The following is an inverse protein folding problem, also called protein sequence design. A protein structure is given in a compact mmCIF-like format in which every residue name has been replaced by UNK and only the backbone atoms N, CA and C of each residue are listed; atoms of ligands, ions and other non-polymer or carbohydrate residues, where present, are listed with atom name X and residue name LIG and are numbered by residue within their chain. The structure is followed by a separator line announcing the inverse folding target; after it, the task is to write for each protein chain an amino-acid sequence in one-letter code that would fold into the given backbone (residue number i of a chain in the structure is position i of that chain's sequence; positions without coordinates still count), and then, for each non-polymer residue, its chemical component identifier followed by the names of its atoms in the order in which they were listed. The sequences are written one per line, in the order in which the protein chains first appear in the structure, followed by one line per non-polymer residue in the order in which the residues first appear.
data_IF_287172013351
#
_entry.id   IF_287172013351
#
_cell.length_a   1.000
_cell.length_b   1.000
_cell.length_c   1.000
_cell.angle_alpha   90.00
_cell.angle_beta   90.00
_cell.angle_gamma   90.00
#
_symmetry.space_group_name_H-M   'P 1'
#
loop_
_entity.id
_entity.type
_entity.pdbx_description
1 polymer ?
#
# COMPACT_ATOMS: atom_id res chain seq x y z
N UNK A 1 -5.53 -15.26 -10.39
CA UNK A 1 -5.43 -13.54 -10.89
C UNK A 1 -4.05 -13.28 -10.26
N UNK A 2 -3.98 -13.07 -9.08
CA UNK A 2 -3.04 -12.15 -8.70
C UNK A 2 -1.65 -13.04 -8.65
N UNK A 3 -1.51 -14.27 -8.65
CA UNK A 3 -0.29 -14.49 -9.27
C UNK A 3 0.37 -14.25 -10.33
N UNK A 4 -0.49 -14.25 -11.56
CA UNK A 4 -0.63 -14.02 -13.00
C UNK A 4 -0.08 -12.35 -12.87
N UNK A 5 -1.00 -11.41 -12.17
CA UNK A 5 -0.31 -9.86 -11.98
C UNK A 5 0.53 -9.84 -11.75
N UNK A 6 1.53 -10.42 -10.62
CA UNK A 6 2.57 -9.90 -10.17
C UNK A 6 3.77 -11.01 -10.96
N UNK A 7 3.31 -11.66 -11.68
CA UNK A 7 4.27 -12.46 -12.84
C UNK A 7 4.57 -11.11 -13.88
N UNK A 8 3.56 -10.47 -14.35
CA UNK A 8 3.83 -9.28 -15.44
C UNK A 8 4.13 -8.62 -14.94
N UNK A 9 3.69 -8.45 -13.52
CA UNK A 9 4.32 -7.07 -12.97
C UNK A 9 6.21 -7.00 -12.44
N UNK A 10 6.56 -8.33 -12.29
CA UNK A 10 7.94 -8.82 -12.12
C UNK A 10 8.83 -8.69 -13.40
N UNK A 11 8.11 -8.98 -14.59
CA UNK A 11 8.96 -8.84 -15.60
C UNK A 11 9.12 -7.39 -15.84
N UNK A 12 7.84 -6.60 -15.42
CA UNK A 12 7.93 -4.84 -15.86
C UNK A 12 8.93 -4.37 -15.06
N UNK A 13 9.33 -5.06 -13.50
CA UNK A 13 10.04 -4.41 -12.85
C UNK A 13 11.59 -4.89 -12.85
N UNK A 14 11.80 -5.72 -13.83
CA UNK A 14 12.82 -6.11 -14.17
C UNK A 14 13.39 -5.26 -15.09
N UNK A 15 13.02 -4.81 -16.27
CA UNK A 15 13.44 -3.52 -16.91
C UNK A 15 12.81 -2.23 -16.57
N UNK A 16 12.21 -2.17 -15.27
CA UNK A 16 12.08 -0.64 -14.55
C UNK A 16 13.60 -0.42 -13.63
N UNK A 17 14.12 -1.69 -13.33
CA UNK A 17 15.02 -1.50 -12.09
C UNK A 17 16.32 -1.10 -12.65
N UNK A 18 16.51 -1.52 -13.84
CA UNK A 18 17.57 -0.70 -15.13
C UNK A 18 17.61 0.70 -15.55
N UNK A 19 16.17 0.89 -15.48
CA UNK A 19 15.78 2.48 -15.99
C UNK A 19 16.03 3.66 -14.55
N UNK A 20 15.73 3.39 -13.11
CA UNK A 20 15.52 3.46 -12.04
C UNK A 20 16.34 3.57 -11.08
N UNK A 21 17.23 2.71 -11.23
CA UNK A 21 18.77 2.03 -10.43
C UNK A 21 18.23 1.97 -9.15
N UNK A 22 16.99 0.90 -9.39
CA UNK A 22 16.47 0.21 -7.69
C UNK A 22 17.05 -1.24 -8.04
N UNK A 23 17.66 -1.58 -6.44
CA UNK A 23 18.22 -2.32 -6.38
C UNK A 23 16.92 -3.88 -5.77
N UNK A 24 16.54 -4.37 -7.03
CA UNK A 24 15.49 -5.74 -6.55
C UNK A 24 16.28 -6.46 -5.86
N UNK A 25 18.09 -6.40 -5.57
CA UNK A 25 18.32 -7.57 -4.75
C UNK A 25 17.86 -6.94 -3.27
N UNK A 26 17.72 -6.43 -2.68
CA UNK A 26 17.19 -5.69 -2.07
C UNK A 26 16.21 -6.15 -1.50
N UNK A 27 14.91 -6.27 -2.34
CA UNK A 27 13.56 -6.45 -2.06
C UNK A 27 13.32 -8.21 -2.52
N UNK A 28 14.40 -8.52 -3.40
CA UNK A 28 14.18 -10.24 -3.09
C UNK A 28 14.71 -10.27 -1.54
N UNK A 29 15.79 -10.23 -1.03
CA UNK A 29 16.09 -10.17 0.08
C UNK A 29 14.77 -9.87 1.36
N UNK A 30 14.30 -8.94 1.23
CA UNK A 30 13.23 -8.44 2.43
C UNK A 30 12.45 -9.64 2.02
N UNK A 31 11.79 -9.73 0.73
CA UNK A 31 10.90 -10.80 0.97
C UNK A 31 10.96 -12.14 1.58
N UNK A 32 12.34 -12.75 1.07
CA UNK A 32 12.80 -14.15 1.81
C UNK A 32 12.74 -14.29 3.54
N UNK A 33 13.18 -13.15 3.62
CA UNK A 33 13.28 -12.87 5.39
C UNK A 33 11.60 -12.81 5.89
N UNK A 34 10.74 -12.00 5.38
CA UNK A 34 9.33 -11.80 5.63
C UNK A 34 8.80 -13.49 5.20
N UNK A 35 9.03 -14.06 4.43
CA UNK A 35 8.70 -15.22 4.38
C UNK A 35 8.16 -16.40 5.18
N UNK A 36 9.84 -16.15 6.46
CA UNK A 36 10.08 -16.70 7.45
C UNK A 36 9.01 -16.32 9.02
N UNK A 37 8.36 -15.41 8.68
CA UNK A 37 7.00 -14.82 9.47
C UNK A 37 6.09 -15.90 9.15
N UNK A 38 5.74 -16.21 10.19
CA UNK A 38 4.03 -16.77 10.46
C UNK A 38 3.22 -16.36 10.90
N UNK A 39 2.58 -15.62 10.26
CA UNK A 39 1.14 -14.23 10.46
C UNK A 39 0.37 -15.28 9.89
N UNK A 40 -0.70 -15.67 11.42
CA UNK A 40 -2.01 -15.90 10.55
C UNK A 40 -3.30 -14.46 10.13
N UNK A 41 -3.49 -14.25 9.45
CA UNK A 41 -4.55 -13.09 8.75
C UNK A 41 -5.71 -13.22 8.44
N UNK A 42 -6.45 -12.55 8.81
CA UNK A 42 -7.42 -12.29 7.59
C UNK A 42 -7.56 -11.44 6.48
N UNK A 43 -8.26 -11.23 5.06
CA UNK A 43 -8.27 -10.40 4.54
C UNK A 43 -9.98 -9.97 4.05
N UNK A 44 -10.23 -8.64 5.16
CA UNK A 44 -11.81 -8.40 5.49
C UNK A 44 -11.88 -8.31 4.26
N UNK A 45 -13.41 -8.52 4.28
CA UNK A 45 -13.89 -7.66 2.76
C UNK A 45 -15.09 -6.62 3.03
N UNK A 46 -15.30 -5.31 2.09
CA UNK A 46 -16.07 -4.74 2.05
C UNK A 46 -16.90 -4.52 1.36
N UNK A 47 -18.42 -3.75 1.23
CA UNK A 47 -18.90 -3.45 0.80
C UNK A 47 -18.55 -2.06 -0.49
N UNK A 48 -18.47 -1.06 0.82
CA UNK A 48 -17.54 0.31 0.53
C UNK A 48 -16.43 0.57 1.14
N UNK A 49 -15.52 1.09 0.60
CA UNK A 49 -14.61 1.79 1.23
C UNK A 49 -13.91 2.61 0.90
N UNK A 50 -13.34 3.42 1.86
CA UNK A 50 -13.19 5.28 1.66
C UNK A 50 -11.66 5.08 2.00
N UNK A 51 -10.76 5.38 0.67
CA UNK A 51 -9.90 5.73 1.00
C UNK A 51 -8.84 6.69 1.47
N UNK A 52 -8.20 7.07 2.00
CA UNK A 52 -7.57 8.55 3.30
C UNK A 52 -6.58 8.41 2.75
N UNK A 53 -5.69 9.44 1.82
CA UNK A 53 -4.71 9.52 1.68
C UNK A 53 -3.99 10.69 2.30
N UNK A 54 -2.29 11.56 2.35
CA UNK A 54 -1.91 12.01 3.18
C UNK A 54 -2.24 13.58 2.82
N UNK A 55 -3.07 14.17 1.38
CA UNK A 55 -3.69 15.76 1.61
C UNK A 55 -4.84 15.93 1.92
N UNK A 56 -5.57 14.54 2.88
CA UNK A 56 -6.86 14.69 3.60
C UNK A 56 -7.69 16.13 4.38
N UNK A 57 -7.68 16.87 4.20
CA UNK A 57 -8.67 18.14 4.53
C UNK A 57 -9.61 17.74 5.39
N UNK A 58 -10.07 17.69 6.16
CA UNK A 58 -10.93 17.93 7.06
C UNK A 58 -12.70 17.84 6.66
N UNK A 59 -13.21 16.33 5.69
CA UNK A 59 -14.38 16.56 5.17
C UNK A 59 -15.78 15.94 5.47
N UNK A 60 -16.62 15.88 5.73
CA UNK A 60 -17.41 14.84 5.55
C UNK A 60 -17.21 13.59 5.06
N UNK A 61 -17.20 12.37 5.68
CA UNK A 61 -16.89 11.21 4.86
C UNK A 61 -18.09 10.36 4.94
N UNK A 62 -18.55 9.49 3.62
CA UNK A 62 -19.43 8.74 3.64
C UNK A 62 -20.01 7.87 4.90
N UNK A 63 -20.74 7.85 5.63
CA UNK A 63 -20.88 7.19 7.19
C UNK A 63 -21.21 5.78 6.61
N UNK A 64 -21.70 5.39 5.70
CA UNK A 64 -21.66 4.04 5.04
C UNK A 64 -20.93 3.18 4.59
N UNK A 65 -19.50 3.73 4.75
CA UNK A 65 -18.17 3.57 4.17
C UNK A 65 -17.36 2.80 5.21
N UNK A 66 -16.47 1.51 5.14
CA UNK A 66 -15.85 1.54 5.45
C UNK A 66 -14.88 2.65 5.23
N UNK A 67 -13.56 2.68 6.68
CA UNK A 67 -12.32 3.59 5.73
C UNK A 67 -10.89 2.58 6.03
N UNK A 68 -10.13 3.20 5.04
CA UNK A 68 -8.65 2.75 4.79
C UNK A 68 -7.69 3.76 4.71
N UNK A 69 -7.01 3.96 6.17
CA UNK A 69 -6.33 5.19 5.53
C UNK A 69 -4.62 4.78 5.60
N UNK A 70 -4.06 6.24 5.00
CA UNK A 70 -2.65 5.56 4.30
C UNK A 70 -1.83 6.26 5.12
N UNK A 71 -0.82 5.69 5.45
CA UNK A 71 0.44 5.90 6.58
C UNK A 71 0.35 7.07 7.19
N UNK A 72 1.09 8.57 7.05
CA UNK A 72 1.19 9.89 7.68
C UNK A 72 -0.45 10.28 7.45
N UNK A 73 -1.44 9.96 6.80
CA UNK A 73 -2.59 10.78 6.90
C UNK A 73 -3.82 9.74 8.12
N UNK A 74 -3.30 9.05 8.73
CA UNK A 74 -3.67 8.56 10.23
C UNK A 74 -3.10 9.26 11.38
N UNK A 75 -2.28 10.60 11.52
CA UNK A 75 -2.09 11.22 12.54
C UNK A 75 -3.17 12.29 12.24
N UNK A 76 -3.67 12.82 11.45
CA UNK A 76 -4.54 13.77 10.75
C UNK A 76 -6.12 13.22 10.85
N UNK A 77 -6.31 11.94 10.97
CA UNK A 77 -7.69 11.50 10.84
C UNK A 77 -8.60 11.27 11.92
N UNK A 78 -9.99 12.32 11.94
CA UNK A 78 -10.52 12.11 13.36
C UNK A 78 -11.18 10.39 13.59
N UNK A 79 -10.71 9.82 14.43
CA UNK A 79 -11.10 8.60 14.26
C UNK A 79 -10.51 7.52 14.47
N UNK A 80 -11.34 6.19 14.62
CA UNK A 80 -10.59 4.83 14.65
C UNK A 80 -10.43 4.35 13.17
N UNK A 81 -10.00 3.99 11.76
CA UNK A 81 -10.10 3.27 10.70
C UNK A 81 -10.14 1.96 10.72
N UNK A 82 -11.22 1.38 9.96
CA UNK A 82 -11.34 0.22 9.70
C UNK A 82 -10.15 -0.79 8.86
N UNK A 83 -9.11 -0.24 8.25
CA UNK A 83 -8.28 -0.43 7.60
C UNK A 83 -6.81 0.46 7.21
N UNK A 84 -5.50 -0.09 8.03
CA UNK A 84 -4.49 1.06 7.47
C UNK A 84 -3.40 0.32 6.72
N UNK A 85 -2.85 0.95 5.86
CA UNK A 85 -1.61 0.91 4.95
C UNK A 85 -0.35 1.68 5.58
N UNK A 86 0.65 1.24 5.64
CA UNK A 86 2.15 1.99 6.22
C UNK A 86 2.91 1.08 5.86
N UNK A 87 4.05 1.77 5.57
CA UNK A 87 5.48 1.05 5.43
C UNK A 87 6.14 1.47 6.86
N UNK A 88 5.28 2.11 7.55
CA UNK A 88 6.53 2.63 8.87
C UNK A 88 6.87 4.06 8.33
N UNK A 89 6.95 5.10 7.59
CA UNK A 89 7.56 6.15 7.24
C UNK A 89 7.30 7.30 7.79
N UNK A 90 5.30 7.75 8.32
CA UNK A 90 4.39 8.72 8.40
C UNK A 90 4.22 8.32 9.60
N UNK A 91 3.76 7.25 10.16
CA UNK A 91 3.27 6.98 11.40
C UNK A 91 4.61 6.09 12.54
N UNK A 92 4.02 7.05 13.59
CA UNK A 92 5.04 6.19 15.07
C UNK A 92 3.93 4.31 15.02
N UNK A 93 4.80 3.97 15.93
CA UNK A 93 4.79 2.47 16.66
C UNK A 93 3.40 2.68 17.23
N UNK A 94 3.54 3.73 17.98
CA UNK A 94 2.20 3.96 19.29
C UNK A 94 0.79 3.93 18.67
N UNK A 95 0.77 4.79 17.97
CA UNK A 95 -0.43 5.39 16.95
C UNK A 95 -0.78 3.85 16.17
N UNK A 96 0.09 3.41 15.79
CA UNK A 96 -0.39 2.10 15.15
C UNK A 96 -1.38 1.06 16.06
N UNK A 97 -0.49 0.77 17.72
CA UNK A 97 -0.82 -0.07 18.34
C UNK A 97 -2.14 0.13 18.91
N UNK A 98 -1.86 1.59 19.06
CA UNK A 98 -3.41 2.24 19.13
C UNK A 98 -4.43 1.40 18.61
N UNK A 99 -4.92 1.82 17.11
CA UNK A 99 -5.58 1.83 16.16
C UNK A 99 -5.89 0.34 15.93
N UNK A 100 -4.86 -0.49 16.24
CA UNK A 100 -5.21 -2.08 16.39
C UNK A 100 -5.73 -2.64 16.92
N UNK A 101 -5.33 -2.29 18.65
CA UNK A 101 -6.18 -2.02 19.88
C UNK A 101 -7.76 -2.21 19.56
N UNK A 102 -8.09 -0.71 19.09
CA UNK A 102 -9.32 -0.73 18.13
C UNK A 102 -9.86 -1.39 17.24
N UNK A 103 -9.10 -2.47 16.70
CA UNK A 103 -9.80 -3.54 15.62
C UNK A 103 -9.46 -2.98 14.27
N UNK A 104 -8.56 -2.17 13.84
CA UNK A 104 -7.87 -1.80 13.16
C UNK A 104 -7.36 -2.94 11.88
N UNK A 105 -7.46 -3.39 11.11
CA UNK A 105 -6.57 -4.12 10.26
C UNK A 105 -5.37 -3.44 9.41
N UNK A 106 -4.11 -4.02 9.47
CA UNK A 106 -2.80 -3.03 9.40
C UNK A 106 -2.11 -4.04 8.33
N UNK A 107 -2.41 -3.63 7.12
CA UNK A 107 -1.78 -3.82 5.89
C UNK A 107 -0.30 -3.21 5.58
N UNK A 108 1.03 -4.01 6.10
CA UNK A 108 2.14 -3.27 6.59
C UNK A 108 3.01 -4.34 5.18
N UNK A 109 3.18 -2.69 4.73
CA UNK A 109 4.06 -2.50 2.98
C UNK A 109 5.57 -2.56 3.86
N UNK A 110 6.31 -4.23 3.26
CA UNK A 110 7.67 -3.93 3.36
C UNK A 110 8.60 -3.42 1.82
N UNK A 111 9.32 -2.78 1.98
CA UNK A 111 10.27 -2.47 0.95
C UNK A 111 12.19 -3.02 1.57
N UNK A 112 12.56 -3.02 0.04
CA UNK A 112 14.11 -3.73 0.56
C UNK A 112 14.80 -2.77 1.52
N UNK A 113 13.96 -2.02 1.83
CA UNK A 113 15.08 -0.71 2.65
C UNK A 113 15.06 -0.84 4.23
N UNK A 114 13.47 -0.87 4.34
CA UNK A 114 12.43 -1.17 5.72
C UNK A 114 13.08 -2.02 6.22
N UNK A 115 12.97 -3.57 5.86
CA UNK A 115 12.54 -5.09 5.79
C UNK A 115 13.05 -4.85 7.78
N UNK A 116 13.87 -4.61 8.35
CA UNK A 116 14.58 -4.97 9.68
C UNK A 116 13.40 -4.00 10.52
N UNK A 117 13.21 -2.94 10.10
CA UNK A 117 12.27 -1.97 10.81
C UNK A 117 10.78 -2.67 10.88
N UNK A 118 10.49 -3.12 9.73
CA UNK A 118 8.97 -3.89 9.60
C UNK A 118 9.10 -5.12 10.75
N UNK A 119 10.12 -5.67 10.50
CA UNK A 119 10.25 -7.46 11.40
C UNK A 119 10.04 -7.23 12.36
N UNK A 120 10.65 -5.84 13.29
CA UNK A 120 10.49 -5.65 15.03
C UNK A 120 8.92 -5.11 15.25
N UNK A 121 8.72 -4.24 13.71
CA UNK A 121 7.36 -3.75 14.02
C UNK A 121 6.15 -4.91 14.12
N UNK A 122 6.50 -5.78 13.23
CA UNK A 122 5.30 -6.90 12.95
C UNK A 122 5.54 -8.01 14.66
N UNK A 123 6.33 -8.18 15.05
CA UNK A 123 6.93 -8.87 16.68
C UNK A 123 6.02 -8.59 17.57
N UNK A 124 5.73 -6.62 17.80
CA UNK A 124 5.13 -5.56 18.61
C UNK A 124 3.66 -6.27 18.03
N UNK A 125 3.46 -6.06 17.11
CA UNK A 125 2.42 -5.92 16.75
C UNK A 125 1.48 -7.15 16.38
N UNK A 126 1.82 -8.45 16.01
CA UNK A 126 1.26 -9.27 15.78
C UNK A 126 0.48 -9.54 17.28
N UNK A 127 0.57 -8.69 18.30
CA UNK A 127 -0.34 -9.19 19.22
C UNK A 127 -1.69 -8.45 20.12
N UNK A 128 -1.60 -7.46 18.88
CA UNK A 128 -2.83 -6.19 19.71
C UNK A 128 -3.46 -6.32 17.70
N UNK A 129 -4.00 -7.57 16.80
CA UNK A 129 -4.65 -7.32 15.94
C UNK A 129 -4.47 -8.03 14.88
N UNK A 130 -5.12 -8.21 13.94
CA UNK A 130 -4.83 -8.24 12.06
C UNK A 130 -3.84 -7.56 11.52
N UNK A 131 -2.69 -8.21 11.30
CA UNK A 131 -1.58 -7.89 10.45
C UNK A 131 -1.44 -8.69 8.99
N UNK A 132 -1.35 -8.00 8.25
CA UNK A 132 -0.88 -8.56 6.93
C UNK A 132 0.29 -7.77 6.54
N UNK A 133 1.37 -8.67 6.30
CA UNK A 133 2.53 -8.11 5.65
C UNK A 133 2.15 -8.04 4.06
N UNK A 134 2.92 -7.07 3.10
CA UNK A 134 2.28 -6.91 1.61
C UNK A 134 4.17 -6.81 1.38
N UNK A 135 4.29 -6.82 -0.12
CA UNK A 135 5.60 -6.59 -0.69
C UNK A 135 4.82 -6.38 -1.97
N UNK A 136 6.27 -5.86 -2.71
CA UNK A 136 5.90 -5.37 -4.32
C UNK A 136 5.81 -6.59 -5.01
N UNK A 137 6.84 -7.30 -4.62
CA UNK A 137 7.26 -8.76 -5.47
C UNK A 137 6.76 -10.23 -4.77
N UNK A 138 6.74 -10.63 -6.03
CA UNK A 138 5.55 -12.08 -6.00
C UNK A 138 6.44 -13.12 -5.14
N UNK A 139 5.93 -13.36 -4.18
CA UNK A 139 6.99 -14.61 -2.99
C UNK A 139 6.77 -16.17 -3.66
N UNK A 140 7.37 -17.33 -3.42
CA UNK A 140 7.79 -18.48 -3.90
C UNK A 140 6.15 -18.73 -2.96
N UNK A 141 6.02 -18.80 -1.63
CA UNK A 141 5.00 -19.27 -0.50
C UNK A 141 3.46 -18.59 -1.38
N UNK A 142 3.46 -17.47 -1.95
CA UNK A 142 2.13 -16.70 -1.79
C UNK A 142 1.59 -16.11 -0.49
N UNK A 143 2.39 -16.63 0.67
CA UNK A 143 1.85 -16.19 1.88
C UNK A 143 1.78 -14.59 1.75
N UNK A 144 2.65 -14.16 1.55
CA UNK A 144 2.83 -12.80 1.27
C UNK A 144 2.49 -12.31 0.31
N UNK A 145 0.90 -11.47 0.41
CA UNK A 145 0.55 -10.79 -1.26
C UNK A 145 1.14 -10.01 -1.52
N UNK A 146 1.14 -10.01 -3.02
CA UNK A 146 2.24 -9.23 -3.67
C UNK A 146 1.43 -7.80 -4.35
N UNK A 147 1.46 -6.61 -4.20
CA UNK A 147 0.82 -5.46 -4.60
C UNK A 147 1.66 -4.55 -5.24
N UNK A 148 1.24 -4.83 -6.63
CA UNK A 148 2.54 -4.47 -7.98
C UNK A 148 2.16 -2.60 -7.93
N UNK A 149 2.86 -2.26 -7.54
CA UNK A 149 2.65 -0.59 -7.10
C UNK A 149 4.07 -0.20 -6.69
N UNK A 150 4.39 1.23 -7.11
CA UNK A 150 5.41 1.82 -6.51
C UNK A 150 4.82 2.85 -5.44
N UNK A 151 3.88 3.42 -5.20
CA UNK A 151 3.91 4.55 -4.01
C UNK A 151 3.31 3.73 -3.04
N UNK A 152 2.82 4.21 -2.17
CA UNK A 152 1.84 3.26 -0.97
C UNK A 152 0.52 3.94 -1.03
N UNK A 153 0.21 5.02 -1.54
CA UNK A 153 -1.27 4.84 -2.13
C UNK A 153 -1.96 4.48 -3.00
N UNK A 154 -1.04 3.78 -4.29
CA UNK A 154 -1.19 3.50 -5.52
C UNK A 154 -1.48 1.88 -4.89
N UNK A 155 -0.44 1.23 -3.88
CA UNK A 155 -0.88 -0.02 -3.28
C UNK A 155 -1.75 -0.22 -2.28
N UNK A 156 -2.53 0.94 -1.42
CA UNK A 156 -3.40 1.34 -0.46
C UNK A 156 -4.97 1.17 -1.83
N UNK A 157 -4.95 2.22 -2.84
CA UNK A 157 -5.65 2.33 -3.80
C UNK A 157 -5.76 0.30 -4.56
N UNK A 158 -4.73 -0.26 -4.34
CA UNK A 158 -4.92 -1.71 -5.25
C UNK A 158 -5.39 -2.70 -3.87
N UNK A 159 -5.06 -2.53 -3.11
CA UNK A 159 -5.71 -3.24 -1.77
C UNK A 159 -6.98 -2.92 -1.33
N UNK A 160 -7.10 -1.92 -1.77
CA UNK A 160 -9.20 -1.66 -1.61
C UNK A 160 -9.77 -1.83 -2.63
N UNK A 161 -9.63 -2.29 -3.68
CA UNK A 161 -10.63 -2.88 -4.58
C UNK A 161 -10.17 -4.24 -4.90
N UNK A 162 -8.92 -4.78 -4.20
CA UNK A 162 -9.39 -5.98 -3.63
C UNK A 162 -10.37 -6.86 -3.15
N UNK A 163 -10.08 -5.99 -2.00
CA UNK A 163 -11.40 -5.96 -0.29
C UNK A 163 -12.67 -5.38 -0.69
N UNK A 164 -13.00 -4.63 -1.25
CA UNK A 164 -14.20 -3.90 -1.14
C UNK A 164 -14.49 -3.62 -2.91
N UNK A 165 -16.22 -3.85 -2.65
CA UNK A 165 -17.06 -3.74 -3.96
C UNK A 165 -16.92 -2.28 -4.60
N UNK A 166 -17.12 -1.95 -3.93
CA UNK A 166 -16.81 0.19 -3.75
C UNK A 166 -15.81 0.70 -3.40
N UNK A 167 -14.95 1.83 -3.96
CA UNK A 167 -14.03 2.14 -3.61
C UNK A 167 -14.23 3.57 -3.96
N UNK A 168 -14.32 4.27 -2.95
CA UNK A 168 -13.59 6.49 -2.94
C UNK A 168 -12.81 6.49 -2.62
N UNK A 169 -11.94 7.68 -2.97
CA UNK A 169 -10.78 8.24 -2.99
C UNK A 169 -10.62 9.53 -2.35
N UNK A 170 -9.95 9.97 -1.53
CA UNK A 170 -9.88 11.69 -1.15
C UNK A 170 -8.29 11.98 -0.33
N UNK A 171 -7.95 12.43 -0.75
CA UNK A 171 -6.64 13.02 0.02
C UNK A 171 -5.44 12.39 -0.65
N UNK A 172 -6.21 12.60 -2.24
CA UNK A 172 -4.40 12.01 -3.14
C UNK A 172 -4.12 13.09 -4.27
N UNK A 173 -2.96 13.55 -4.24
CA UNK A 173 -2.54 14.30 -5.28
C UNK A 173 -2.56 13.77 -6.67
N UNK A 174 -3.27 14.05 -7.60
CA UNK A 174 -3.50 13.45 -9.05
C UNK A 174 -2.74 14.22 -9.75
N UNK A 175 -1.96 15.91 -9.38
CA UNK A 175 -1.35 16.55 -10.40
C UNK A 175 0.08 16.97 -9.84
N UNK A 176 0.58 16.25 -8.32
CA UNK A 176 1.70 16.17 -7.77
C UNK A 176 2.62 17.31 -8.14
N UNK A 177 2.36 18.13 -7.44
CA UNK A 177 3.68 19.24 -7.12
C UNK A 177 3.44 19.16 -5.68
N UNK A 178 4.69 17.87 -5.19
CA UNK A 178 5.15 17.85 -3.64
C UNK A 178 5.58 18.94 -3.51
N UNK A 179 5.68 19.91 -2.11
CA UNK A 179 6.32 20.66 -1.48
C UNK A 179 6.92 20.01 -0.51
N UNK A 180 6.53 19.09 0.10
CA UNK A 180 7.12 18.24 0.94
C UNK A 180 7.89 16.58 0.67
N UNK A 181 8.96 16.16 0.51
CA UNK A 181 10.19 15.55 0.94
C UNK A 181 10.96 15.36 0.49
N UNK A 182 12.18 15.16 1.05
CA UNK A 182 13.76 14.93 0.85
C UNK A 182 14.18 14.75 -0.80
N UNK A 183 15.58 15.00 -0.90
CA UNK A 183 16.52 15.13 -2.01
C UNK A 183 16.57 13.89 -3.02
N UNK A 184 15.48 13.44 -3.18
CA UNK A 184 15.51 12.43 -4.22
C UNK A 184 14.71 13.42 -5.47
N UNK A 185 15.97 13.04 -6.14
CA UNK A 185 15.53 13.77 -7.66
C UNK A 185 13.92 13.82 -8.01
N UNK A 186 13.23 14.59 -8.21
CA UNK A 186 11.94 15.20 -8.34
C UNK A 186 11.41 14.22 -9.38
N UNK A 187 12.37 14.15 -10.37
CA UNK A 187 12.36 13.61 -11.95
C UNK A 187 12.02 12.13 -11.79
N UNK A 188 13.08 11.41 -10.66
CA UNK A 188 12.78 9.54 -10.58
C UNK A 188 11.35 9.64 -9.90
N UNK A 189 11.12 9.91 -8.71
CA UNK A 189 9.71 10.13 -8.33
C UNK A 189 8.71 10.13 -8.95
N UNK A 190 8.51 11.02 -10.23
CA UNK A 190 7.14 11.01 -10.78
C UNK A 190 7.43 10.03 -12.14
N UNK A 191 8.70 9.84 -12.36
CA UNK A 191 9.17 8.13 -13.16
C UNK A 191 8.53 7.04 -12.61
N UNK A 192 8.48 6.46 -11.50
CA UNK A 192 8.37 5.71 -10.77
C UNK A 192 6.46 5.79 -10.28
N UNK A 193 5.80 6.84 -10.37
CA UNK A 193 4.38 7.09 -10.14
C UNK A 193 4.01 6.67 -11.76
N UNK A 194 4.76 7.54 -12.69
CA UNK A 194 4.51 7.43 -14.18
C UNK A 194 4.54 5.96 -15.04
N UNK A 195 5.09 5.30 -13.97
CA UNK A 195 5.14 3.82 -14.50
C UNK A 195 4.61 2.75 -14.09
N UNK A 196 4.43 3.39 -12.32
CA UNK A 196 3.75 2.77 -11.70
C UNK A 196 1.95 2.53 -12.32
N UNK A 197 1.39 4.41 -12.92
CA UNK A 197 -0.01 4.41 -13.77
C UNK A 197 0.30 3.65 -14.53
N UNK A 198 1.64 3.48 -15.73
CA UNK A 198 1.21 3.02 -16.95
C UNK A 198 1.26 1.26 -17.00
N UNK A 199 1.77 0.73 -16.33
CA UNK A 199 1.74 -0.09 -16.08
C UNK A 199 1.08 -1.01 -15.07
N UNK A 200 0.52 -0.15 -14.00
CA UNK A 200 -1.00 -0.58 -12.99
C UNK A 200 -2.14 -0.54 -13.47
N UNK A 201 -2.04 0.99 -15.16
CA UNK A 201 -3.26 0.28 -15.80
C UNK A 201 -3.56 -0.35 -16.63
N UNK A 202 -2.23 -0.89 -16.96
CA UNK A 202 -2.19 -1.71 -17.93
C UNK A 202 -2.20 -3.09 -16.89
N UNK A 203 -1.97 -3.65 -16.52
CA UNK A 203 -2.37 -4.88 -15.06
C UNK A 203 -3.77 -4.61 -14.94
N UNK A 204 -4.12 -3.55 -14.84
CA UNK A 204 -5.58 -2.98 -14.20
C UNK A 204 -6.32 -3.37 -15.27
N UNK A 205 -6.65 -2.66 -16.51
CA UNK A 205 -7.18 -2.86 -17.42
C UNK A 205 -7.40 -4.40 -18.08
N UNK A 206 -5.89 -5.47 -17.77
CA UNK A 206 -6.57 -6.67 -17.69
C UNK A 206 -7.54 -7.82 -17.17
N UNK A 207 -7.02 -7.25 -15.91
CA UNK A 207 -7.65 -8.04 -15.21
C UNK A 207 -8.97 -7.88 -14.33
N UNK A 208 -9.41 -6.25 -14.30
CA UNK A 208 -10.28 -5.83 -13.53
C UNK A 208 -10.89 -4.47 -14.08
N UNK A 209 -11.06 -4.06 -15.49
CA UNK A 209 -11.46 -3.31 -16.24
C UNK A 209 -10.96 -2.17 -16.29
N UNK A 210 -11.80 -1.20 -16.97
CA UNK A 210 -10.99 0.01 -16.74
C UNK A 210 -10.72 0.62 -15.79
N UNK A 211 -9.61 1.26 -15.39
CA UNK A 211 -9.78 2.29 -14.11
C UNK A 211 -10.64 3.26 -14.37
N UNK A 212 -11.23 3.40 -13.20
CA UNK A 212 -11.79 4.59 -12.52
C UNK A 212 -10.57 5.57 -12.72
N UNK A 213 -11.32 6.45 -13.66
CA UNK A 213 -10.11 7.74 -14.13
C UNK A 213 -10.37 8.60 -12.46
N UNK A 214 -10.22 9.58 -11.61
CA UNK A 214 -10.51 9.95 -11.09
C UNK A 214 -11.47 11.10 -11.55
N UNK A 215 -12.34 10.42 -10.77
CA UNK A 215 -13.50 11.77 -11.32
C UNK A 215 -12.92 13.43 -11.17
N UNK A 216 -12.36 14.01 -12.25
CA UNK A 216 -11.66 15.51 -11.76
C UNK A 216 -13.24 16.00 -11.70
N UNK A 217 -13.99 16.35 -10.23
CA UNK A 217 -14.40 17.45 -9.60
C UNK A 217 -13.81 18.66 -8.99
#
# INVERSE_FOLDING_TARGET
MVAKICNDWKIALGDLSKWLSFDLRKDFRAVSELEKIRLTYRIPHFDCLVVIGPQYESTELPKDCSTMVVDSALNVFDGHPDVIVSDMDGVTLERLKEEMMAGSTLFLVAHGDNFEKILQVVKVLEDYGNVILVSQLLTPSLRIPCIPAFSDGDKAIFIARLISRKVKIFGFDTNYQSTRSKSVELSTKLRKIALSRAYGTIIWSRYYGELPVPAIG
#
